data_IF_287486401812
#
_entry.id   IF_287486401812
#
_cell.length_a   1.000
_cell.length_b   1.000
_cell.length_c   1.000
_cell.angle_alpha   90.00
_cell.angle_beta   90.00
_cell.angle_gamma   90.00
#
_symmetry.space_group_name_H-M   'P 1'
#
loop_
_entity.id
_entity.type
_entity.pdbx_description
1 polymer ?
#
# COMPACT_ATOMS: atom_id res chain seq x y z
N UNK A 1 -21.62 -5.71 0.34
CA UNK A 1 -21.78 -4.41 -0.03
C UNK A 1 -22.05 -3.22 1.22
N UNK A 2 -21.24 -2.43 1.88
CA UNK A 2 -21.65 -1.30 3.01
C UNK A 2 -22.37 -0.34 2.30
N UNK A 3 -23.24 0.44 2.87
CA UNK A 3 -23.89 1.28 2.31
C UNK A 3 -23.50 2.47 3.61
N UNK A 4 -22.81 3.66 3.50
CA UNK A 4 -22.67 4.53 4.40
C UNK A 4 -22.74 5.85 3.57
N UNK A 5 -23.35 6.51 4.82
CA UNK A 5 -23.52 8.24 3.88
C UNK A 5 -22.04 8.88 4.02
N UNK A 6 -22.11 10.23 3.24
CA UNK A 6 -20.89 11.00 3.57
C UNK A 6 -20.91 12.15 4.43
N UNK A 7 -21.27 11.79 5.49
CA UNK A 7 -21.50 13.04 6.57
C UNK A 7 -19.70 12.64 7.52
N UNK A 8 -19.45 13.98 7.28
CA UNK A 8 -17.84 13.94 7.74
C UNK A 8 -17.84 13.14 9.43
N UNK A 9 -16.73 12.74 9.13
CA UNK A 9 -16.01 12.14 10.33
C UNK A 9 -15.34 13.25 11.07
N UNK A 10 -15.29 13.86 12.33
CA UNK A 10 -14.72 14.26 12.97
C UNK A 10 -14.04 13.48 14.29
N UNK A 11 -12.12 13.49 14.16
CA UNK A 11 -12.17 12.70 15.28
C UNK A 11 -11.04 13.49 15.85
N UNK A 12 -11.46 14.22 17.32
CA UNK A 12 -11.28 15.24 18.04
C UNK A 12 -10.04 14.45 19.05
N UNK A 13 -8.67 14.91 18.75
CA UNK A 13 -7.77 14.82 19.36
C UNK A 13 -6.87 16.03 20.16
N UNK A 14 -6.67 15.93 21.18
CA UNK A 14 -6.23 17.41 21.66
C UNK A 14 -4.81 17.72 21.90
N UNK A 15 -4.19 16.31 21.56
CA UNK A 15 -2.87 15.63 22.39
C UNK A 15 -1.82 16.54 21.10
N UNK A 16 -2.26 16.35 19.78
CA UNK A 16 -1.73 16.46 18.58
C UNK A 16 -1.22 18.07 18.35
N UNK A 17 -0.48 18.49 17.86
CA UNK A 17 -0.26 20.29 17.54
C UNK A 17 -0.17 20.13 15.71
N UNK A 18 -0.56 19.54 14.94
CA UNK A 18 -1.26 19.31 13.94
C UNK A 18 -2.87 18.97 13.54
N UNK A 19 -3.35 18.63 12.59
CA UNK A 19 -4.60 18.94 12.02
C UNK A 19 -4.61 17.88 10.87
N UNK A 20 -4.99 16.79 10.67
CA UNK A 20 -5.05 16.05 8.96
C UNK A 20 -6.56 15.97 8.56
N UNK A 21 -6.98 17.03 7.16
CA UNK A 21 -7.79 16.73 6.33
C UNK A 21 -7.35 15.80 5.84
N UNK A 22 -8.75 14.53 5.81
CA UNK A 22 -8.64 13.42 4.70
C UNK A 22 -9.70 13.33 3.63
N UNK A 23 -9.86 13.63 2.35
CA UNK A 23 -10.62 13.54 1.25
C UNK A 23 -10.76 12.18 0.36
N UNK A 24 -11.68 11.52 0.48
CA UNK A 24 -11.42 10.18 -0.24
C UNK A 24 -12.57 10.25 -1.45
N UNK A 25 -12.62 9.71 -2.75
CA UNK A 25 -13.69 9.28 -3.56
C UNK A 25 -13.59 8.01 -4.05
N UNK A 26 -14.57 7.54 -4.12
CA UNK A 26 -14.59 6.26 -4.43
C UNK A 26 -13.97 6.11 -5.91
N UNK A 27 -13.69 5.36 -6.63
CA UNK A 27 -13.48 5.18 -7.92
C UNK A 27 -14.34 4.07 -8.62
N UNK A 28 -15.41 4.11 -9.17
CA UNK A 28 -16.36 2.86 -10.31
C UNK A 28 -16.02 3.20 -11.35
N UNK A 29 -15.09 1.65 -12.21
CA UNK A 29 -15.42 1.56 -13.63
C UNK A 29 -14.05 2.72 -14.22
N UNK A 30 -13.31 2.14 -14.14
CA UNK A 30 -11.74 2.77 -14.45
C UNK A 30 -10.97 1.49 -15.31
N UNK A 31 -10.15 2.46 -16.19
CA UNK A 31 -9.25 1.92 -16.89
C UNK A 31 -7.63 2.47 -16.05
N UNK A 32 -6.53 1.66 -15.86
CA UNK A 32 -5.16 1.66 -14.60
C UNK A 32 -4.81 2.54 -15.28
N UNK A 33 -4.40 2.57 -16.68
CA UNK A 33 -3.56 3.49 -17.85
C UNK A 33 -4.10 4.77 -17.13
N UNK A 34 -5.24 5.57 -17.30
CA UNK A 34 -5.77 6.80 -16.61
C UNK A 34 -5.53 7.16 -15.49
N UNK A 35 -5.90 5.90 -14.68
CA UNK A 35 -5.98 6.43 -12.93
C UNK A 35 -4.10 6.36 -12.76
N UNK A 36 -3.18 6.18 -13.10
CA UNK A 36 -1.77 5.59 -12.95
C UNK A 36 -1.51 7.42 -13.86
N UNK A 37 -1.77 8.14 -14.33
CA UNK A 37 -1.63 9.02 -15.28
C UNK A 37 -2.18 10.32 -13.95
N UNK A 38 -3.46 10.46 -13.81
CA UNK A 38 -4.60 11.02 -13.44
C UNK A 38 -4.24 11.40 -12.31
N UNK A 39 -3.19 10.95 -11.17
CA UNK A 39 -2.49 11.03 -9.48
C UNK A 39 -1.83 12.55 -9.80
N UNK A 40 -0.82 12.64 -10.75
CA UNK A 40 0.62 13.33 -11.22
C UNK A 40 -0.34 14.33 -11.83
N UNK A 41 -1.42 14.26 -13.02
CA UNK A 41 -2.02 15.63 -12.96
C UNK A 41 -3.06 16.45 -12.34
N UNK A 42 -3.69 15.84 -11.89
CA UNK A 42 -4.88 16.60 -10.64
C UNK A 42 -4.66 18.25 -10.41
N UNK A 43 -3.34 17.41 -9.31
CA UNK A 43 -3.14 18.55 -8.49
C UNK A 43 -1.70 19.30 -8.41
N UNK A 44 -1.51 19.17 -9.41
CA UNK A 44 -0.03 19.88 -10.23
C UNK A 44 -0.48 21.14 -9.94
N UNK A 45 -1.47 22.07 -10.11
CA UNK A 45 -2.21 23.48 -10.19
C UNK A 45 -3.41 23.49 -9.73
N UNK A 46 -4.42 25.05 -9.43
CA UNK A 46 -5.52 25.17 -9.45
C UNK A 46 -5.81 26.37 -10.66
N UNK A 47 -7.00 26.69 -11.12
CA UNK A 47 -6.99 27.64 -11.71
C UNK A 47 -6.91 28.90 -10.87
N UNK A 48 -6.87 29.13 -9.70
CA UNK A 48 -6.91 30.49 -8.74
C UNK A 48 -5.23 30.56 -8.80
N UNK A 49 -4.24 29.02 -8.81
CA UNK A 49 -3.02 28.40 -8.79
C UNK A 49 -2.40 28.27 -9.42
N UNK A 50 -2.91 29.09 -10.31
CA UNK A 50 -2.29 28.69 -12.36
C UNK A 50 -0.55 28.89 -12.16
N UNK A 51 0.21 29.07 -11.29
CA UNK A 51 1.44 28.34 -11.16
C UNK A 51 2.09 27.85 -10.01
N UNK A 52 3.11 27.15 -9.96
CA UNK A 52 3.85 26.50 -8.79
C UNK A 52 4.24 27.71 -7.84
N UNK A 53 4.64 28.91 -8.23
CA UNK A 53 4.78 30.00 -7.36
C UNK A 53 3.59 30.43 -6.70
N UNK A 54 2.76 30.67 -7.05
CA UNK A 54 1.10 31.08 -6.48
C UNK A 54 0.96 29.91 -5.54
N UNK A 55 0.95 28.77 -5.97
CA UNK A 55 0.13 27.66 -4.81
C UNK A 55 1.30 27.35 -3.93
N UNK A 56 2.82 27.59 -3.82
CA UNK A 56 3.87 27.48 -2.52
C UNK A 56 3.45 28.62 -1.67
N UNK A 57 2.99 30.26 -2.38
CA UNK A 57 2.75 30.87 -1.91
C UNK A 57 1.46 30.74 -0.83
N UNK A 58 0.73 30.33 -1.61
CA UNK A 58 -0.74 29.61 -1.37
C UNK A 58 -1.02 29.00 0.36
N UNK A 59 0.26 27.97 0.26
CA UNK A 59 0.45 26.78 1.16
C UNK A 59 0.95 27.45 2.06
N UNK A 60 2.18 28.73 2.31
CA UNK A 60 2.12 28.88 3.45
C UNK A 60 1.08 30.06 3.79
N UNK A 61 0.61 30.60 2.89
CA UNK A 61 -0.52 31.69 4.12
C UNK A 61 -1.44 30.62 4.54
N UNK A 62 -1.72 29.85 3.85
CA UNK A 62 -2.89 28.76 4.82
C UNK A 62 -2.29 28.06 5.61
N UNK A 63 -0.92 28.48 6.20
CA UNK A 63 -0.33 27.09 7.11
C UNK A 63 -0.37 25.79 6.57
N UNK A 64 -0.03 25.45 5.24
CA UNK A 64 -0.19 24.60 4.87
C UNK A 64 0.89 23.69 5.21
N UNK A 65 1.31 22.41 6.11
CA UNK A 65 2.75 22.12 6.27
C UNK A 65 2.98 21.10 5.28
N UNK A 66 1.77 20.34 4.45
CA UNK A 66 2.24 18.96 3.25
C UNK A 66 0.58 19.28 2.97
N UNK A 67 0.32 19.13 1.26
CA UNK A 67 -1.05 18.53 0.89
C UNK A 67 -0.28 17.06 0.01
N UNK A 68 -1.42 16.15 -0.22
CA UNK A 68 -0.55 15.44 -1.25
C UNK A 68 -1.85 14.65 -1.98
N UNK A 69 -1.59 14.26 -3.09
CA UNK A 69 -2.82 13.26 -4.04
C UNK A 69 -2.41 11.72 -3.53
N UNK A 70 -3.38 10.77 -3.82
CA UNK A 70 -2.74 9.34 -4.34
C UNK A 70 -4.07 8.62 -4.86
N UNK A 71 -3.92 7.86 -5.65
CA UNK A 71 -4.68 6.69 -5.84
C UNK A 71 -4.42 5.28 -4.91
N UNK A 72 -5.18 4.97 -3.99
CA UNK A 72 -5.70 3.20 -3.40
C UNK A 72 -6.21 2.76 -4.18
N UNK A 73 -5.76 1.51 -3.55
CA UNK A 73 -6.50 0.63 -4.06
C UNK A 73 -6.63 -0.22 -2.45
N UNK A 74 -7.88 -0.73 -1.80
CA UNK A 74 -8.38 -0.77 -1.03
C UNK A 74 -9.51 -2.32 -1.01
N UNK A 75 -8.66 -3.66 -1.21
CA UNK A 75 -9.27 -4.60 -1.60
C UNK A 75 -10.08 -4.75 -3.15
N UNK A 76 -11.26 -4.71 -3.44
CA UNK A 76 -11.53 -4.09 -4.67
C UNK A 76 -11.48 -2.56 -5.17
N UNK A 77 -11.85 -1.73 -4.60
CA UNK A 77 -12.39 -0.41 -4.36
C UNK A 77 -10.55 0.27 -4.44
N UNK A 78 -11.39 1.28 -5.87
CA UNK A 78 -10.26 2.31 -5.86
C UNK A 78 -10.74 3.51 -5.53
N UNK A 79 -9.09 4.51 -5.11
CA UNK A 79 -10.01 5.68 -4.44
C UNK A 79 -8.97 6.90 -4.60
N UNK A 80 -9.55 7.63 -5.22
CA UNK A 80 -8.98 9.13 -5.51
C UNK A 80 -8.93 10.00 -3.85
N UNK A 81 -7.45 10.00 -3.14
CA UNK A 81 -7.31 10.46 -2.02
C UNK A 81 -6.57 11.76 -2.03
N UNK A 82 -6.91 12.74 -0.99
CA UNK A 82 -6.63 14.10 -0.82
C UNK A 82 -6.17 13.94 0.92
N UNK A 83 -5.34 14.77 0.92
CA UNK A 83 -5.08 14.70 2.82
C UNK A 83 -3.98 16.13 2.65
N UNK A 84 -4.92 17.24 3.64
CA UNK A 84 -3.96 17.97 3.78
C UNK A 84 -3.60 18.39 5.34
N UNK A 85 -2.16 18.46 5.26
CA UNK A 85 -1.62 18.63 6.61
C UNK A 85 -1.55 20.12 7.38
N UNK A 86 -2.30 20.72 8.46
CA UNK A 86 -1.84 21.85 8.84
C UNK A 86 -1.27 22.03 10.56
N UNK A 87 -1.13 22.99 11.21
CA UNK A 87 -1.07 23.21 12.52
C UNK A 87 -2.02 23.71 13.05
N UNK A 88 -2.70 22.66 14.49
CA UNK A 88 -3.81 22.88 15.15
C UNK A 88 -4.11 23.94 15.75
N UNK A 89 -5.04 24.97 16.48
CA UNK A 89 -5.30 26.04 16.99
C UNK A 89 -4.62 26.35 18.00
N UNK A 90 -4.17 25.28 18.84
CA UNK A 90 -2.67 24.94 19.78
C UNK A 90 -1.78 25.36 19.64
N UNK A 91 -1.65 24.96 18.09
CA UNK A 91 -0.29 26.07 17.39
C UNK A 91 0.33 27.35 17.30
N UNK A 92 -0.73 27.50 16.52
CA UNK A 92 -1.01 28.68 15.96
C UNK A 92 -1.44 29.91 16.69
N UNK A 93 -2.41 29.33 17.66
CA UNK A 93 -3.38 30.36 18.40
C UNK A 93 -4.50 30.95 17.39
N UNK A 94 -4.55 30.46 16.63
CA UNK A 94 -5.99 30.85 15.51
C UNK A 94 -6.22 29.86 14.76
N UNK A 95 -7.61 29.69 14.47
CA UNK A 95 -7.87 28.83 13.68
C UNK A 95 -7.96 29.21 12.47
N UNK A 96 -7.47 28.28 11.22
CA UNK A 96 -6.81 28.16 9.96
C UNK A 96 -7.91 26.66 9.01
N UNK A 97 -9.02 26.26 10.09
CA UNK A 97 -9.70 25.47 9.36
C UNK A 97 -10.43 25.81 8.17
N UNK A 98 -10.88 26.87 8.29
CA UNK A 98 -11.88 27.58 6.92
C UNK A 98 -11.07 27.83 5.72
N UNK A 99 -9.70 28.25 5.77
CA UNK A 99 -9.14 28.88 5.15
C UNK A 99 -8.21 27.50 4.19
N UNK A 100 -7.81 26.16 5.24
CA UNK A 100 -7.69 25.13 4.44
C UNK A 100 -8.54 24.33 4.00
N UNK A 101 -10.19 24.50 4.42
CA UNK A 101 -11.18 24.05 3.28
C UNK A 101 -11.46 24.56 2.34
N UNK A 102 -11.11 25.82 1.68
CA UNK A 102 -11.08 26.73 1.07
C UNK A 102 -10.13 26.43 0.03
N UNK A 103 -9.14 26.14 0.38
CA UNK A 103 -7.44 25.51 -0.20
C UNK A 103 -7.64 24.39 -0.66
N UNK A 104 -8.50 23.10 0.05
CA UNK A 104 -9.08 22.08 -0.16
C UNK A 104 -9.71 21.84 -1.33
N UNK A 105 -10.69 22.56 -1.47
CA UNK A 105 -11.58 22.86 -2.24
C UNK A 105 -11.18 23.15 -3.98
N UNK A 106 -10.54 24.44 -3.33
CA UNK A 106 -9.78 25.13 -4.53
C UNK A 106 -9.02 24.28 -5.41
N UNK A 107 -8.31 23.12 -4.48
CA UNK A 107 -7.47 22.23 -5.40
C UNK A 107 -7.62 20.73 -5.99
N UNK A 108 -9.04 20.62 -5.18
CA UNK A 108 -9.91 19.52 -5.77
C UNK A 108 -10.99 19.79 -6.85
N UNK A 109 -11.45 20.88 -7.00
CA UNK A 109 -12.89 21.14 -8.05
C UNK A 109 -12.40 22.15 -8.83
N UNK A 110 -11.45 22.79 -8.86
CA UNK A 110 -11.02 23.78 -9.61
C UNK A 110 -9.57 23.66 -10.20
N UNK A 111 -9.21 22.28 -11.06
CA UNK A 111 -7.95 21.99 -11.32
C UNK A 111 -7.55 23.56 -12.49
N UNK A 112 -6.27 23.55 -12.77
CA UNK A 112 -5.94 24.39 -13.61
C UNK A 112 -6.20 23.64 -15.42
N UNK A 113 -6.65 24.27 -16.11
CA UNK A 113 -7.22 23.67 -17.39
C UNK A 113 -6.29 24.46 -18.56
N UNK A 114 -5.56 23.90 -19.49
CA UNK A 114 -5.59 24.58 -20.60
C UNK A 114 -6.93 24.46 -22.05
N UNK A 115 -7.20 24.89 -22.30
CA UNK A 115 -8.54 24.75 -23.36
C UNK A 115 -9.39 23.86 -22.93
N UNK A 116 -9.99 24.24 -21.39
CA UNK A 116 -11.21 23.29 -21.33
C UNK A 116 -10.73 21.58 -20.37
N UNK A 117 -9.70 21.41 -20.81
CA UNK A 117 -9.10 20.16 -20.62
C UNK A 117 -7.36 19.88 -19.63
N UNK A 118 -7.23 19.00 -19.34
CA UNK A 118 -5.59 18.78 -18.69
C UNK A 118 -4.54 19.31 -19.96
N UNK A 119 -3.76 20.28 -19.01
CA UNK A 119 -2.23 20.33 -19.50
C UNK A 119 -2.09 19.05 -21.06
N UNK A 120 -2.01 19.21 -22.18
CA UNK A 120 -1.03 18.12 -22.94
C UNK A 120 0.06 17.91 -22.55
N UNK A 121 0.92 19.37 -22.17
CA UNK A 121 2.55 18.80 -22.03
C UNK A 121 2.52 18.02 -20.56
N UNK A 122 1.35 18.61 -19.68
CA UNK A 122 1.85 17.80 -18.62
C UNK A 122 1.68 16.12 -18.33
N UNK A 123 0.46 15.76 -19.76
CA UNK A 123 -0.25 14.45 -19.37
C UNK A 123 0.91 13.58 -19.99
N UNK A 124 1.30 14.23 -21.37
CA UNK A 124 2.69 13.64 -21.95
C UNK A 124 4.20 13.46 -20.97
N UNK A 125 3.86 14.45 -20.05
CA UNK A 125 5.29 14.55 -19.00
C UNK A 125 5.29 13.50 -18.39
N UNK A 126 4.17 13.14 -17.55
CA UNK A 126 3.53 11.93 -16.44
C UNK A 126 3.45 11.18 -17.32
N UNK A 127 3.46 10.38 -18.58
CA UNK A 127 3.26 9.29 -18.93
C UNK A 127 4.82 8.70 -19.00
N UNK A 128 6.15 9.88 -19.66
CA UNK A 128 7.14 9.98 -19.84
C UNK A 128 7.49 9.00 -18.58
N UNK A 129 7.84 10.00 -17.60
CA UNK A 129 8.15 9.77 -16.56
C UNK A 129 7.53 8.59 -15.53
N UNK A 130 6.65 8.10 -15.87
CA UNK A 130 6.17 6.45 -15.40
C UNK A 130 6.53 5.43 -16.74
N UNK A 131 6.82 6.02 -17.67
CA UNK A 131 7.45 4.42 -18.59
C UNK A 131 8.97 4.75 -17.80
N UNK A 132 9.63 6.00 -17.90
CA UNK A 132 10.72 5.87 -17.50
C UNK A 132 11.13 5.25 -16.11
N UNK A 133 10.53 5.08 -14.88
CA UNK A 133 10.07 4.58 -13.69
C UNK A 133 10.08 3.31 -13.66
N UNK A 134 9.50 2.50 -15.18
CA UNK A 134 8.89 0.95 -14.74
C UNK A 134 10.49 0.71 -15.54
N UNK A 135 10.95 1.41 -16.34
CA UNK A 135 11.91 0.79 -16.82
C UNK A 135 14.06 0.98 -16.36
N UNK A 136 13.30 2.06 -15.55
CA UNK A 136 14.93 2.14 -14.55
C UNK A 136 14.09 1.09 -13.40
N UNK A 137 12.83 0.09 -13.04
CA UNK A 137 12.94 -0.68 -11.70
C UNK A 137 13.16 -1.84 -12.91
N UNK A 138 13.30 -2.47 -13.92
CA UNK A 138 13.17 -3.39 -14.68
C UNK A 138 15.26 -3.55 -15.14
N UNK A 139 15.55 -2.43 -15.05
CA UNK A 139 17.20 -2.88 -15.14
C UNK A 139 17.62 -2.83 -14.06
N UNK A 140 17.37 -2.57 -12.84
CA UNK A 140 17.98 -3.20 -11.42
C UNK A 140 17.61 -4.84 -11.11
N UNK A 141 19.10 -5.95 -11.15
CA UNK A 141 18.70 -6.62 -10.76
C UNK A 141 17.49 -7.04 -9.59
N UNK A 142 17.77 -6.89 -8.63
CA UNK A 142 16.36 -7.02 -7.54
C UNK A 142 14.73 -6.30 -8.16
N UNK A 143 14.98 -5.39 -8.41
CA UNK A 143 13.60 -4.68 -9.28
C UNK A 143 13.18 -5.28 -10.48
N UNK A 144 14.11 -6.41 -11.17
CA UNK A 144 13.84 -7.40 -12.29
C UNK A 144 13.51 -8.66 -11.66
N UNK A 145 13.99 -9.11 -10.65
CA UNK A 145 13.38 -10.45 -9.40
C UNK A 145 12.08 -10.37 -9.20
N UNK A 146 11.79 -8.96 -8.66
CA UNK A 146 10.36 -8.73 -7.58
C UNK A 146 9.69 -8.59 -9.10
N UNK A 147 10.02 -8.11 -10.13
CA UNK A 147 8.65 -8.17 -11.06
C UNK A 147 8.05 -9.85 -11.59
N UNK A 148 9.13 -10.41 -11.89
CA UNK A 148 9.52 -11.74 -12.45
C UNK A 148 8.52 -12.86 -11.44
N UNK A 149 8.58 -12.51 -9.78
CA UNK A 149 8.46 -13.30 -8.78
C UNK A 149 6.88 -12.72 -8.73
N UNK A 150 6.43 -11.71 -9.20
CA UNK A 150 5.08 -10.89 -8.70
C UNK A 150 4.14 -11.37 -9.81
N UNK A 151 5.04 -11.61 -10.77
CA UNK A 151 4.30 -12.38 -12.22
C UNK A 151 3.58 -13.82 -12.08
N UNK A 152 4.69 -15.03 -11.24
CA UNK A 152 4.47 -15.63 -10.88
C UNK A 152 3.00 -15.95 -9.83
N UNK A 153 3.24 -15.42 -8.83
CA UNK A 153 2.05 -15.26 -7.75
C UNK A 153 0.75 -14.06 -8.33
N UNK A 154 1.01 -13.51 -8.97
CA UNK A 154 -0.19 -12.80 -9.11
C UNK A 154 -1.05 -13.31 -10.40
N UNK A 155 -2.23 -14.04 -9.78
CA UNK A 155 -2.95 -14.74 -10.44
C UNK A 155 -4.70 -13.42 -11.09
N UNK A 156 -4.35 -12.11 -10.37
CA UNK A 156 -5.45 -11.30 -10.87
C UNK A 156 -4.90 -10.17 -11.66
N UNK A 157 -3.78 -9.85 -11.36
CA UNK A 157 -3.34 -8.43 -11.56
C UNK A 157 -2.55 -7.35 -10.89
N UNK A 158 -3.13 -7.76 -9.51
CA UNK A 158 -2.41 -7.06 -8.30
C UNK A 158 -1.59 -6.31 -7.78
N UNK A 159 -0.51 -7.20 -8.04
CA UNK A 159 0.91 -7.21 -7.92
C UNK A 159 1.74 -6.20 -9.41
N UNK A 160 1.26 -6.55 -10.58
CA UNK A 160 1.65 -6.35 -11.43
C UNK A 160 0.73 -6.01 -12.38
N UNK A 161 0.57 -4.57 -12.57
CA UNK A 161 -0.29 -3.80 -12.75
C UNK A 161 -0.28 -3.88 -14.78
N UNK A 162 -1.61 -4.06 -15.13
CA UNK A 162 -1.65 -4.47 -16.91
C UNK A 162 -0.47 -3.06 -17.60
N UNK A 163 -0.73 -1.80 -17.03
CA UNK A 163 0.22 -1.11 -17.69
C UNK A 163 1.76 -1.29 -17.33
N UNK A 164 1.98 -1.75 -16.46
CA UNK A 164 3.29 -2.03 -15.81
C UNK A 164 3.71 -3.70 -17.28
N UNK A 165 3.18 -4.14 -17.33
CA UNK A 165 3.12 -5.00 -18.43
C UNK A 165 3.20 -4.65 -19.80
N UNK A 166 2.03 -3.72 -20.26
CA UNK A 166 2.33 -3.51 -21.72
C UNK A 166 2.25 -1.91 -21.90
N UNK A 167 3.46 -1.44 -21.27
CA UNK A 167 3.13 0.51 -21.61
C UNK A 167 2.66 0.70 -22.76
N UNK A 168 2.41 0.26 -23.71
CA UNK A 168 1.83 0.27 -25.10
C UNK A 168 -0.17 1.10 -24.65
N UNK A 169 0.03 0.43 -23.95
CA UNK A 169 -2.20 1.32 -23.69
C UNK A 169 -1.65 2.72 -23.10
N UNK A 170 -0.40 3.15 -22.49
CA UNK A 170 -0.53 4.29 -22.44
C UNK A 170 -0.63 5.69 -23.21
N UNK A 171 -0.81 4.88 -24.85
CA UNK A 171 -0.61 5.58 -25.50
C UNK A 171 -2.50 5.98 -26.10
N UNK A 172 -3.05 5.63 -24.90
CA UNK A 172 -4.87 5.35 -25.36
C UNK A 172 -5.07 6.59 -24.33
N UNK A 173 -3.90 7.26 -23.32
CA UNK A 173 -4.50 8.27 -22.13
C UNK A 173 -4.19 9.85 -23.00
N UNK A 174 -5.34 10.71 -22.89
CA UNK A 174 -5.32 12.12 -23.71
C UNK A 174 -5.73 12.89 -22.56
N UNK A 175 -5.03 14.72 -22.72
CA UNK A 175 -5.89 15.16 -21.82
C UNK A 175 -7.60 15.42 -21.42
N UNK A 176 -8.03 15.10 -22.55
CA UNK A 176 -9.96 15.17 -23.07
C UNK A 176 -10.09 14.29 -21.58
N UNK A 177 -9.61 12.53 -22.02
CA UNK A 177 -10.00 11.28 -20.90
C UNK A 177 -10.08 11.46 -19.87
N UNK A 178 -8.52 11.98 -19.55
CA UNK A 178 -8.40 12.68 -18.07
C UNK A 178 -9.05 12.95 -17.27
N UNK A 179 -9.25 14.00 -18.14
CA UNK A 179 -10.53 15.26 -17.88
C UNK A 179 -12.12 14.56 -17.24
N UNK A 180 -12.50 13.86 -18.67
CA UNK A 180 -13.50 13.42 -18.17
C UNK A 180 -13.70 12.64 -16.53
N UNK A 181 -12.20 11.45 -17.48
CA UNK A 181 -12.26 10.57 -15.85
C UNK A 181 -12.30 11.10 -14.46
N UNK A 182 -11.81 12.30 -13.96
CA UNK A 182 -11.31 13.51 -13.11
C UNK A 182 -13.17 13.89 -12.83
N UNK A 183 -13.61 14.65 -14.10
CA UNK A 183 -15.15 14.79 -13.55
C UNK A 183 -16.13 13.67 -12.95
N UNK A 184 -15.79 12.64 -13.38
CA UNK A 184 -17.01 11.40 -13.04
C UNK A 184 -16.59 11.42 -11.62
N UNK A 185 -14.98 10.97 -11.29
CA UNK A 185 -14.71 10.85 -10.19
C UNK A 185 -15.22 11.94 -8.63
N UNK A 186 -15.05 13.03 -8.87
CA UNK A 186 -15.32 14.43 -8.64
C UNK A 186 -17.14 14.84 -8.64
N UNK A 187 -17.47 14.00 -9.38
CA UNK A 187 -19.05 14.51 -9.08
C UNK A 187 -19.86 13.59 -8.29
N UNK A 188 -18.80 12.71 -7.76
CA UNK A 188 -19.78 11.38 -6.74
C UNK A 188 -19.57 12.04 -5.04
N UNK A 189 -20.28 11.51 -4.25
CA UNK A 189 -19.70 11.90 -3.07
C UNK A 189 -18.38 11.45 -2.31
N UNK A 190 -17.70 12.32 -1.95
CA UNK A 190 -16.62 12.26 -1.28
C UNK A 190 -16.53 11.53 0.51
N UNK A 191 -15.66 10.68 1.06
CA UNK A 191 -15.81 10.63 2.23
C UNK A 191 -15.12 11.61 3.07
N UNK A 192 -15.05 12.49 3.66
CA UNK A 192 -14.07 13.15 4.43
C UNK A 192 -14.27 12.68 6.11
N UNK A 193 -13.12 12.81 6.63
CA UNK A 193 -12.02 12.90 7.70
C UNK A 193 -11.76 13.89 7.86
N UNK A 194 -11.68 14.61 9.80
CA UNK A 194 -10.84 15.38 10.13
C UNK A 194 -10.27 14.77 11.26
N UNK A 195 -9.04 15.03 11.37
CA UNK A 195 -8.44 14.45 13.10
C UNK A 195 -7.81 15.56 13.17
N UNK A 196 -7.45 15.60 14.89
CA UNK A 196 -6.61 16.65 15.74
C UNK A 196 -7.44 17.66 16.44
N UNK A 197 -6.86 18.47 17.14
CA UNK A 197 -7.67 19.65 17.93
C UNK A 197 -8.29 20.82 17.03
N UNK A 198 -9.44 20.01 17.74
CA UNK A 198 -10.51 20.97 16.25
C UNK A 198 -12.23 21.25 17.29
N UNK A 199 -12.81 21.76 17.28
CA UNK A 199 -14.43 21.83 17.79
C UNK A 199 -14.92 21.03 16.58
N UNK A 200 -15.55 19.78 16.79
CA UNK A 200 -16.44 19.21 16.32
C UNK A 200 -17.68 19.25 15.52
N UNK A 201 -18.37 20.33 16.12
CA UNK A 201 -19.47 20.81 16.00
C UNK A 201 -19.36 21.88 14.43
N UNK A 202 -18.17 22.87 14.84
CA UNK A 202 -18.22 23.42 13.95
C UNK A 202 -17.38 23.34 12.55
N UNK A 203 -16.42 22.61 12.79
CA UNK A 203 -15.27 21.54 11.57
C UNK A 203 -16.41 20.75 11.10
N UNK A 204 -17.73 20.40 11.83
CA UNK A 204 -18.71 19.37 10.67
C UNK A 204 -19.68 20.04 9.84
N UNK A 205 -20.27 21.57 10.61
CA UNK A 205 -20.92 22.62 9.70
C UNK A 205 -20.33 23.25 8.22
N UNK A 206 -18.87 23.45 8.56
CA UNK A 206 -18.01 24.42 7.36
C UNK A 206 -17.56 23.01 6.39
N UNK A 207 -17.40 21.42 6.78
CA UNK A 207 -16.85 20.65 6.00
C UNK A 207 -18.20 20.35 4.76
N UNK A 208 -19.50 20.40 5.54
CA UNK A 208 -20.69 20.12 4.96
C UNK A 208 -21.22 21.37 4.08
N UNK A 209 -21.16 22.70 4.06
CA UNK A 209 -20.67 23.71 3.39
C UNK A 209 -19.82 23.88 2.35
N UNK A 210 -18.70 23.99 2.68
CA UNK A 210 -16.97 23.96 1.50
C UNK A 210 -17.01 22.98 0.93
N UNK A 211 -16.86 21.45 1.47
CA UNK A 211 -16.91 20.22 0.71
C UNK A 211 -17.65 19.45 0.02
N UNK A 212 -18.80 19.62 1.30
CA UNK A 212 -19.93 19.05 0.56
C UNK A 212 -20.99 19.36 -0.53
N UNK A 213 -21.47 21.01 -0.49
CA UNK A 213 -22.15 21.52 -1.10
C UNK A 213 -23.69 21.15 -0.34
N UNK A 214 -23.44 21.04 1.62
CA UNK A 214 -24.75 20.31 1.83
C UNK A 214 -25.14 18.91 1.36
N UNK A 215 -24.68 18.34 0.00
CA UNK A 215 -25.21 17.30 -0.04
C UNK A 215 -24.69 15.81 0.76
N UNK A 216 -25.49 15.32 1.44
CA UNK A 216 -25.38 14.02 1.66
C UNK A 216 -25.83 13.10 1.18
N UNK A 217 -24.80 12.24 0.78
CA UNK A 217 -25.45 11.06 0.10
C UNK A 217 -25.04 9.57 0.63
N UNK A 218 -25.60 8.58 -0.60
CA UNK A 218 -25.04 7.33 0.12
C UNK A 218 -23.69 6.92 -0.55
N UNK A 219 -22.69 6.15 0.03
CA UNK A 219 -21.89 6.07 -1.04
C UNK A 219 -21.42 4.38 -0.81
N UNK A 220 -21.26 3.68 -1.83
CA UNK A 220 -21.70 2.20 -2.13
C UNK A 220 -19.93 1.27 -2.45
N UNK A 221 -19.58 0.92 -1.62
CA UNK A 221 -18.48 -0.18 -1.64
C UNK A 221 -18.35 -1.53 -1.31
N UNK A 222 -17.60 -2.20 -1.91
CA UNK A 222 -17.26 -3.69 -1.17
C UNK A 222 -16.25 -3.97 -0.63
N UNK A 223 -16.16 -4.52 0.51
CA UNK A 223 -15.38 -5.45 1.57
C UNK A 223 -15.19 -6.59 0.75
N UNK A 224 -14.66 -7.04 0.16
CA UNK A 224 -14.01 -8.91 -0.11
C UNK A 224 -12.85 -8.58 0.21
N UNK A 225 -12.43 -9.18 1.75
CA UNK A 225 -11.31 -9.89 1.97
C UNK A 225 -11.09 -11.16 1.11
N UNK A 226 -12.02 -12.10 0.34
CA UNK A 226 -11.84 -13.30 0.37
C UNK A 226 -11.15 -13.36 -1.14
N UNK A 227 -11.53 -12.63 -2.14
CA UNK A 227 -10.83 -12.17 -3.48
C UNK A 227 -9.81 -12.81 -3.93
N UNK A 228 -9.18 -13.34 -2.98
CA UNK A 228 -7.26 -13.14 -3.36
C UNK A 228 -6.88 -15.35 -2.98
N UNK A 229 -7.85 -16.01 -2.97
CA UNK A 229 -7.56 -17.28 -2.78
C UNK A 229 -8.32 -18.35 -3.65
N UNK A 230 -7.39 -18.25 -4.75
CA UNK A 230 -7.74 -19.23 -5.92
C UNK A 230 -7.08 -20.73 -5.79
N UNK A 231 -7.62 -21.50 -5.90
CA UNK A 231 -7.33 -22.79 -5.64
C UNK A 231 -6.01 -22.85 -5.93
N UNK A 232 -5.27 -23.65 -5.11
CA UNK A 232 -3.78 -23.95 -4.89
C UNK A 232 -3.45 -25.28 -6.11
N UNK A 233 -2.59 -25.03 -6.69
CA UNK A 233 -2.08 -26.06 -7.32
C UNK A 233 -1.48 -27.11 -6.79
N UNK A 234 -1.38 -28.56 -7.27
CA UNK A 234 -0.70 -29.47 -6.30
C UNK A 234 0.42 -29.87 -6.70
N UNK A 235 1.07 -28.92 -8.06
CA UNK A 235 2.53 -29.26 -8.60
C UNK A 235 3.02 -27.45 -8.32
N UNK A 236 4.38 -27.27 -8.16
CA UNK A 236 5.19 -26.33 -7.95
C UNK A 236 5.31 -26.12 -9.22
N UNK A 237 5.15 -24.76 -9.51
CA UNK A 237 5.52 -24.13 -11.07
C UNK A 237 7.15 -23.78 -10.79
N UNK A 238 7.77 -24.21 -12.03
CA UNK A 238 9.32 -24.04 -11.39
C UNK A 238 10.07 -22.77 -13.01
N UNK A 239 9.85 -21.69 -12.68
CA UNK A 239 10.46 -20.91 -13.78
C UNK A 239 11.85 -20.59 -13.47
N UNK A 240 13.17 -20.99 -15.08
CA UNK A 240 14.24 -20.54 -14.98
C UNK A 240 14.81 -19.84 -15.61
N UNK A 241 15.71 -18.84 -15.75
CA UNK A 241 15.49 -18.30 -17.20
C UNK A 241 16.92 -17.59 -16.75
N UNK A 242 17.74 -17.40 -18.11
CA UNK A 242 19.13 -16.57 -17.92
C UNK A 242 18.58 -15.03 -17.54
N UNK A 243 19.41 -14.50 -16.84
CA UNK A 243 19.41 -13.03 -16.52
C UNK A 243 20.64 -11.93 -17.68
N UNK A 244 20.08 -11.22 -17.23
CA UNK A 244 21.14 -10.06 -17.72
C UNK A 244 22.55 -9.48 -16.59
N UNK A 245 21.73 -9.88 -15.63
CA UNK A 245 22.97 -9.25 -14.47
C UNK A 245 23.84 -10.23 -14.16
N UNK A 246 24.64 -9.66 -13.66
CA UNK A 246 25.95 -11.02 -12.97
C UNK A 246 25.33 -11.21 -11.61
N UNK A 247 24.30 -10.73 -11.00
CA UNK A 247 24.02 -11.57 -9.71
C UNK A 247 22.76 -12.47 -10.24
N UNK A 248 22.67 -13.64 -9.63
CA UNK A 248 21.93 -14.73 -10.10
C UNK A 248 20.59 -14.01 -8.40
N UNK A 249 19.34 -14.83 -9.13
CA UNK A 249 17.99 -14.24 -7.95
C UNK A 249 17.42 -15.52 -7.82
N UNK A 250 16.95 -15.87 -6.79
CA UNK A 250 16.34 -16.80 -6.57
C UNK A 250 15.09 -16.66 -5.39
N UNK A 251 13.86 -17.22 -5.96
CA UNK A 251 12.73 -16.66 -5.31
C UNK A 251 11.71 -17.92 -5.23
N UNK A 252 11.32 -18.50 -3.52
CA UNK A 252 10.13 -19.40 -3.22
C UNK A 252 8.88 -18.87 -2.83
N UNK A 253 8.05 -19.17 -3.43
CA UNK A 253 6.61 -19.07 -2.72
C UNK A 253 5.62 -19.90 -2.09
N UNK A 254 4.99 -19.56 -1.50
CA UNK A 254 4.29 -20.19 -0.32
C UNK A 254 2.66 -19.73 -0.58
N UNK A 255 1.80 -20.55 -0.60
CA UNK A 255 0.31 -19.86 -0.44
C UNK A 255 -0.14 -20.41 0.97
N UNK A 256 -0.92 -19.35 1.53
CA UNK A 256 -2.05 -20.47 2.83
C UNK A 256 -3.09 -20.88 2.36
N UNK A 257 -3.14 -22.38 2.30
CA UNK A 257 -4.80 -22.98 2.23
C UNK A 257 -5.79 -22.35 2.91
N UNK A 258 -7.29 -22.26 2.35
CA UNK A 258 -7.81 -21.49 3.31
C UNK A 258 -8.03 -20.63 3.98
N UNK A 259 -7.36 -19.17 3.15
CA UNK A 259 -7.09 -18.19 3.89
C UNK A 259 -8.42 -17.64 3.90
N UNK A 260 -9.02 -17.10 5.12
CA UNK A 260 -10.19 -16.33 5.30
C UNK A 260 -10.67 -15.72 6.18
N UNK A 261 -9.59 -15.06 7.19
CA UNK A 261 -9.68 -14.14 8.32
C UNK A 261 -8.76 -13.31 8.56
N UNK A 262 -8.90 -12.43 9.05
CA UNK A 262 -7.44 -11.72 9.55
C UNK A 262 -6.73 -12.00 10.53
N UNK A 263 -7.09 -13.07 10.77
CA UNK A 263 -6.13 -13.80 12.11
C UNK A 263 -5.05 -14.81 11.32
N UNK A 264 -5.96 -15.17 9.53
CA UNK A 264 -4.38 -16.09 9.09
C UNK A 264 -3.65 -14.78 8.49
N UNK A 265 -4.19 -13.72 8.39
CA UNK A 265 -2.94 -13.07 7.96
C UNK A 265 -1.73 -12.24 9.09
N UNK A 266 -2.83 -12.38 10.05
CA UNK A 266 -1.27 -12.37 11.55
C UNK A 266 -0.57 -13.74 11.83
N UNK A 267 -1.36 -14.77 11.36
CA UNK A 267 -0.25 -15.55 11.33
C UNK A 267 0.91 -16.30 10.59
N UNK A 268 0.32 -15.80 9.43
CA UNK A 268 1.69 -15.43 7.92
C UNK A 268 2.61 -14.12 8.55
N UNK A 269 2.25 -13.40 9.32
CA UNK A 269 3.18 -11.83 9.13
C UNK A 269 3.85 -12.80 10.43
N UNK A 270 3.52 -13.49 11.41
CA UNK A 270 4.61 -14.39 12.24
C UNK A 270 5.66 -15.11 11.83
N UNK A 271 5.04 -15.81 10.49
CA UNK A 271 6.04 -16.94 10.43
C UNK A 271 6.98 -16.39 9.69
N UNK A 272 6.34 -14.82 8.61
CA UNK A 272 7.52 -14.22 8.07
C UNK A 272 8.62 -13.63 8.89
N UNK A 273 7.71 -12.71 10.27
CA UNK A 273 9.34 -12.75 11.07
C UNK A 273 9.85 -13.77 11.93
N UNK A 274 9.42 -15.01 11.89
CA UNK A 274 9.97 -16.08 12.53
C UNK A 274 11.59 -16.61 11.54
N UNK A 275 11.38 -16.02 10.26
CA UNK A 275 12.27 -16.57 9.05
C UNK A 275 12.80 -15.10 9.18
N UNK A 276 12.62 -13.91 8.90
CA UNK A 276 13.49 -12.89 8.77
C UNK A 276 12.45 -11.38 9.59
N UNK A 277 13.27 -11.13 10.50
CA UNK A 277 12.65 -10.55 11.27
C UNK A 277 14.22 -9.11 11.32
N UNK A 278 15.25 -9.45 11.35
CA UNK A 278 16.00 -8.69 11.87
C UNK A 278 17.75 -9.71 11.15
N UNK A 279 18.95 -8.61 11.09
CA UNK A 279 19.96 -9.19 10.33
C UNK A 279 20.93 -11.08 10.90
N UNK A 280 20.34 -10.77 12.07
CA UNK A 280 20.28 -12.60 12.58
C UNK A 280 19.26 -13.76 12.40
N UNK A 281 18.69 -13.05 11.83
CA UNK A 281 17.09 -14.35 11.80
C UNK A 281 17.57 -15.60 10.65
N UNK A 282 16.76 -16.36 11.07
CA UNK A 282 16.79 -18.12 10.74
C UNK A 282 17.39 -18.05 8.96
N UNK A 283 16.82 -16.78 8.24
CA UNK A 283 17.38 -17.38 6.96
C UNK A 283 18.62 -16.66 6.68
N UNK A 284 19.03 -15.14 7.26
CA UNK A 284 20.06 -14.81 6.69
C UNK A 284 21.64 -15.81 7.78
N UNK A 285 21.11 -16.11 8.72
CA UNK A 285 22.05 -17.21 9.65
C UNK A 285 22.33 -18.23 8.88
N UNK A 286 21.40 -19.04 8.33
CA UNK A 286 21.46 -20.44 6.99
C UNK A 286 22.24 -19.93 6.17
N UNK A 287 21.95 -18.76 4.93
CA UNK A 287 22.54 -18.99 4.01
C UNK A 287 23.52 -17.57 4.20
N UNK A 288 23.89 -16.71 4.87
CA UNK A 288 24.72 -15.92 4.90
C UNK A 288 25.66 -16.28 5.77
N UNK A 289 25.43 -15.81 7.01
CA UNK A 289 26.21 -16.56 7.90
C UNK A 289 27.38 -17.89 8.21
N UNK A 290 26.24 -18.83 7.63
CA UNK A 290 26.86 -20.49 8.06
C UNK A 290 27.51 -20.69 6.74
N UNK A 291 27.14 -20.15 5.48
CA UNK A 291 27.45 -20.75 3.86
C UNK A 291 27.78 -20.14 3.30
N UNK A 292 27.92 -18.83 3.15
CA UNK A 292 28.21 -17.62 2.40
C UNK A 292 27.29 -17.46 1.20
N UNK A 293 26.58 -17.77 1.09
CA UNK A 293 25.82 -18.33 -0.24
C UNK A 293 25.22 -17.08 -1.01
N UNK A 294 25.05 -16.16 0.21
CA UNK A 294 23.73 -14.80 -0.36
C UNK A 294 24.27 -13.56 -0.27
N UNK A 295 24.27 -12.55 -0.60
CA UNK A 295 24.74 -11.07 0.06
C UNK A 295 23.32 -10.54 0.11
N UNK A 296 22.65 -11.02 0.12
CA UNK A 296 20.90 -10.18 0.75
C UNK A 296 20.20 -11.58 0.49
N UNK A 297 19.39 -11.73 1.74
CA UNK A 297 18.02 -12.81 1.81
C UNK A 297 17.09 -12.03 2.17
N UNK A 298 15.42 -12.11 2.53
CA UNK A 298 14.36 -11.52 2.93
C UNK A 298 13.14 -12.46 2.85
N UNK A 299 12.41 -12.56 3.84
CA UNK A 299 10.69 -12.97 3.53
C UNK A 299 9.77 -11.93 3.39
N UNK A 300 8.72 -12.06 2.59
CA UNK A 300 8.21 -11.24 2.52
C UNK A 300 6.51 -11.40 2.32
N UNK A 301 5.39 -11.15 2.93
CA UNK A 301 3.94 -11.66 2.72
C UNK A 301 3.42 -10.25 1.71
N UNK A 302 2.47 -11.21 1.31
CA UNK A 302 1.24 -10.45 0.66
C UNK A 302 -0.13 -10.28 1.24
N UNK A 303 -0.64 -9.63 0.60
CA UNK A 303 -2.13 -9.27 1.83
C UNK A 303 -2.97 -10.74 1.45
N UNK A 304 -3.24 -11.18 -0.13
CA UNK A 304 -3.45 -12.17 -0.20
C UNK A 304 -2.99 -14.02 -0.20
N UNK A 305 -2.47 -13.54 1.06
CA UNK A 305 -2.39 -15.14 1.61
C UNK A 305 -0.73 -15.52 0.95
N UNK A 306 0.28 -15.02 0.58
CA UNK A 306 1.70 -15.51 -0.14
C UNK A 306 2.34 -15.16 0.54
N UNK A 307 3.38 -15.95 1.68
CA UNK A 307 5.07 -15.56 1.64
C UNK A 307 5.87 -16.00 0.55
N UNK A 308 6.84 -15.04 0.03
CA UNK A 308 8.07 -15.06 -0.49
C UNK A 308 8.94 -15.05 0.16
N UNK A 309 10.32 -16.08 0.02
CA UNK A 309 11.47 -15.79 0.40
C UNK A 309 12.43 -15.60 -0.90
N UNK A 310 12.82 -14.74 -0.91
CA UNK A 310 14.07 -13.76 -1.84
C UNK A 310 15.47 -13.36 -1.15
N UNK A 311 16.17 -14.41 -2.44
CA UNK A 311 17.30 -14.20 -2.04
C UNK A 311 18.59 -14.09 -3.18
N UNK A 312 19.74 -13.09 -3.45
CA UNK A 312 20.71 -12.81 -3.98
C UNK A 312 22.04 -12.83 -4.12
N UNK A 313 22.36 -13.66 -4.85
CA UNK A 313 23.62 -14.47 -4.96
C UNK A 313 24.68 -14.54 -6.21
N UNK A 314 25.91 -14.44 -6.05
CA UNK A 314 26.76 -14.83 -6.92
C UNK A 314 27.28 -16.19 -6.79
N UNK A 315 26.39 -16.78 -5.94
CA UNK A 315 27.18 -18.44 -6.13
C UNK A 315 26.91 -19.38 -7.08
N UNK A 316 26.85 -20.48 -7.89
CA UNK A 316 26.79 -21.47 -8.74
C UNK A 316 26.23 -22.43 -8.06
N UNK A 317 25.72 -22.15 -6.46
CA UNK A 317 25.43 -23.23 -5.88
C UNK A 317 23.77 -23.15 -5.32
N UNK A 318 22.89 -22.44 -6.63
CA UNK A 318 21.61 -21.99 -6.43
C UNK A 318 20.98 -23.16 -5.76
N UNK A 319 20.90 -24.63 -5.91
CA UNK A 319 19.89 -25.85 -5.45
C UNK A 319 20.25 -25.93 -4.20
N UNK A 320 21.37 -25.17 -3.36
CA UNK A 320 21.51 -25.56 -1.99
C UNK A 320 20.86 -24.03 -1.38
N UNK A 321 20.49 -23.38 -2.11
CA UNK A 321 19.91 -22.45 -1.60
C UNK A 321 18.21 -22.78 -1.38
N UNK A 322 17.63 -23.30 -2.05
CA UNK A 322 16.27 -24.03 -1.79
C UNK A 322 16.69 -25.54 -0.51
N UNK A 323 17.62 -25.99 -0.75
CA UNK A 323 17.24 -26.78 0.75
C UNK A 323 17.56 -26.11 1.66
N UNK A 324 18.41 -25.29 1.93
CA UNK A 324 18.30 -24.16 3.19
C UNK A 324 17.21 -23.33 3.58
N UNK A 325 15.91 -22.86 2.41
CA UNK A 325 14.91 -22.63 2.72
C UNK A 325 14.24 -23.60 2.93
N UNK A 326 14.35 -25.12 3.10
CA UNK A 326 13.32 -25.99 3.48
C UNK A 326 13.80 -26.15 4.98
N UNK A 327 15.39 -26.13 5.01
CA UNK A 327 15.51 -26.39 6.45
C UNK A 327 15.15 -25.21 7.44
N UNK A 328 14.96 -23.88 7.00
CA UNK A 328 14.29 -23.37 7.91
C UNK A 328 13.26 -22.90 7.66
N UNK A 329 12.57 -23.85 6.84
CA UNK A 329 10.80 -23.39 7.18
C UNK A 329 10.82 -24.56 8.30
N UNK A 330 11.40 -25.95 8.18
CA UNK A 330 11.30 -26.87 9.01
C UNK A 330 11.74 -26.22 10.75
N UNK A 331 13.05 -25.38 10.56
CA UNK A 331 13.38 -24.81 12.09
C UNK A 331 12.43 -24.12 12.62
N UNK A 332 11.69 -23.26 11.82
CA UNK A 332 10.70 -22.34 12.60
C UNK A 332 9.24 -23.15 12.41
N UNK A 333 9.24 -23.96 12.38
CA UNK A 333 7.94 -24.89 12.73
C UNK A 333 8.20 -25.62 14.27
N UNK A 334 9.62 -25.78 14.90
CA UNK A 334 9.68 -26.33 15.77
C UNK A 334 9.30 -25.43 17.14
N UNK A 335 8.46 -26.05 18.02
CA UNK A 335 7.59 -25.45 18.72
C UNK A 335 8.14 -24.83 20.32
N UNK A 336 9.55 -25.35 20.48
CA UNK A 336 10.65 -25.08 20.70
C UNK A 336 10.56 -22.95 20.44
N UNK A 337 10.97 -23.46 19.62
CA UNK A 337 11.53 -22.21 18.86
C UNK A 337 10.57 -21.32 18.51
N UNK A 338 9.10 -21.30 18.23
CA UNK A 338 7.89 -20.84 18.45
C UNK A 338 7.95 -20.24 19.66
N UNK A 339 7.94 -20.97 20.91
CA UNK A 339 7.42 -20.75 22.03
C UNK A 339 8.30 -19.54 22.95
N UNK A 340 9.73 -19.84 22.24
CA UNK A 340 10.76 -18.91 22.41
C UNK A 340 10.20 -16.95 22.19
N UNK A 341 9.85 -16.93 21.08
CA UNK A 341 10.21 -16.14 19.56
C UNK A 341 8.48 -15.33 19.73
N UNK A 342 7.25 -15.93 19.92
CA UNK A 342 6.28 -15.68 19.89
C UNK A 342 5.84 -14.55 21.36
N UNK A 343 6.23 -14.68 22.40
CA UNK A 343 6.34 -13.76 23.37
C UNK A 343 6.70 -12.30 22.75
N UNK A 344 8.14 -12.70 22.04
CA UNK A 344 8.78 -10.85 21.45
C UNK A 344 8.10 -10.19 20.49
N UNK A 345 7.37 -11.08 19.58
CA UNK A 345 6.54 -10.68 18.55
C UNK A 345 5.19 -10.09 19.09
N UNK A 346 4.54 -10.38 20.22
CA UNK A 346 3.70 -10.03 20.85
C UNK A 346 4.04 -8.52 22.16
N UNK A 347 5.32 -8.41 22.20
CA UNK A 347 5.84 -7.57 22.94
C UNK A 347 6.22 -6.37 22.30
N UNK A 348 6.94 -6.68 21.08
CA UNK A 348 7.07 -5.63 19.95
C UNK A 348 5.57 -5.12 19.43
N UNK A 349 4.48 -6.31 18.98
CA UNK A 349 3.16 -5.40 18.67
C UNK A 349 2.93 -4.39 19.71
N UNK A 350 2.85 -4.87 20.99
CA UNK A 350 2.21 -4.03 22.58
C UNK A 350 3.01 -2.62 22.15
N UNK A 351 4.07 -2.47 22.13
CA UNK A 351 5.10 -1.48 21.64
C UNK A 351 4.17 -0.76 20.50
N UNK A 352 4.51 -1.09 19.15
CA UNK A 352 4.14 -1.11 18.12
C UNK A 352 3.13 -0.01 18.16
N UNK A 353 1.58 -0.82 18.68
CA UNK A 353 -0.02 -0.32 18.98
C UNK A 353 -0.14 0.84 20.02
N UNK A 354 1.40 1.15 21.03
CA UNK A 354 1.37 2.36 21.90
C UNK A 354 2.01 3.36 20.99
N UNK A 355 2.77 3.28 20.42
CA UNK A 355 3.87 3.94 18.98
C UNK A 355 2.78 4.65 18.37
N UNK A 356 1.67 3.57 17.75
CA UNK A 356 1.08 4.09 16.80
C UNK A 356 -0.48 5.34 17.14
N UNK A 357 -0.62 5.31 18.73
CA UNK A 357 -1.03 6.54 19.34
C UNK A 357 -0.76 8.01 18.94
N UNK A 358 0.16 7.57 18.82
CA UNK A 358 1.86 9.30 18.93
C UNK A 358 1.18 9.09 17.37
N UNK A 359 1.06 9.04 16.51
CA UNK A 359 0.90 9.20 15.05
C UNK A 359 -0.38 9.18 14.65
N UNK A 360 -0.62 10.92 14.16
CA UNK A 360 -2.09 10.93 13.81
C UNK A 360 -2.54 10.42 12.59
N UNK A 361 -1.52 10.03 11.83
CA UNK A 361 -1.78 9.36 10.48
C UNK A 361 -1.96 8.24 10.47
N UNK A 362 -1.36 7.67 11.26
CA UNK A 362 -1.88 6.15 12.20
C UNK A 362 -3.23 6.13 12.67
N UNK A 363 -3.64 6.42 13.46
CA UNK A 363 -5.12 7.24 13.99
C UNK A 363 -5.97 7.00 13.26
N UNK A 364 -5.78 8.41 11.80
CA UNK A 364 -6.51 8.21 10.96
C UNK A 364 -7.19 7.39 10.29
N UNK A 365 -5.93 6.75 10.05
CA UNK A 365 -6.14 4.82 9.02
C UNK A 365 -6.95 4.30 9.79
N UNK A 366 -6.67 4.04 11.13
CA UNK A 366 -7.62 3.22 11.71
C UNK A 366 -8.90 3.30 11.81
N UNK A 367 -9.00 4.67 11.37
CA UNK A 367 -10.48 4.88 12.02
C UNK A 367 -11.44 4.76 10.27
N UNK A 368 -11.00 5.10 9.19
CA UNK A 368 -11.01 4.86 7.88
C UNK A 368 -10.72 3.40 7.43
N UNK A 369 -9.74 2.50 7.88
CA UNK A 369 -10.19 1.05 7.90
C UNK A 369 -11.44 0.60 8.21
N UNK A 370 -11.84 1.10 9.60
CA UNK A 370 -12.94 0.69 10.32
C UNK A 370 -14.51 0.73 9.79
N UNK A 371 -14.24 2.30 9.51
CA UNK A 371 -15.17 2.88 8.82
C UNK A 371 -15.80 2.63 7.15
N UNK A 372 -14.58 1.61 6.42
CA UNK A 372 -14.63 0.70 5.29
C UNK A 372 -15.01 -0.41 6.03
N UNK A 373 -14.86 -1.03 6.68
CA UNK A 373 -15.34 -2.42 7.18
C UNK A 373 -14.17 -3.38 7.00
N UNK A 374 -13.02 -2.32 7.12
CA UNK A 374 -11.74 -3.12 6.65
C UNK A 374 -11.11 -4.45 7.62
N UNK A 375 -11.25 -3.94 9.18
CA UNK A 375 -10.71 -4.66 10.40
C UNK A 375 -11.52 -4.30 11.44
N UNK A 376 -12.29 -5.16 12.46
CA UNK A 376 -12.22 -4.38 13.58
C UNK A 376 -11.41 -4.64 14.72
N UNK A 377 -10.73 -5.66 14.58
CA UNK A 377 -9.59 -7.04 15.16
C UNK A 377 -8.49 -5.45 14.98
N UNK A 378 -7.64 -5.00 16.00
CA UNK A 378 -6.31 -4.60 16.19
C UNK A 378 -5.22 -5.68 15.97
N UNK A 379 -3.91 -5.67 15.04
CA UNK A 379 -3.07 -6.46 15.08
C UNK A 379 -2.36 -7.56 16.56
N UNK A 380 -2.31 -6.29 17.22
CA UNK A 380 -2.28 -6.61 19.13
C UNK A 380 -2.80 -7.42 19.71
N UNK A 381 -4.45 -7.00 19.71
CA UNK A 381 -5.56 -7.93 19.94
C UNK A 381 -5.33 -9.20 19.26
N UNK A 382 -4.49 -9.58 18.34
CA UNK A 382 -5.07 -10.77 17.83
C UNK A 382 -3.41 -11.55 18.05
N UNK A 383 -2.28 -11.22 17.74
CA UNK A 383 -1.28 -11.70 18.25
C UNK A 383 -1.27 -12.33 19.55
N UNK A 384 -1.73 -11.56 20.46
CA UNK A 384 -1.66 -11.75 22.00
C UNK A 384 -2.92 -13.02 22.17
N UNK A 385 -3.79 -13.49 21.44
CA UNK A 385 -4.54 -14.64 21.37
C UNK A 385 -4.06 -15.56 20.67
N UNK A 386 -2.80 -15.63 20.08
CA UNK A 386 -2.16 -16.76 19.11
C UNK A 386 -1.58 -17.41 19.79
N UNK A 387 -1.49 -19.19 19.87
CA UNK A 387 -0.86 -19.58 20.34
C UNK A 387 0.74 -21.05 20.04
N UNK A 388 1.28 -20.89 20.30
CA UNK A 388 2.33 -22.15 19.83
C UNK A 388 2.00 -22.98 18.23
N UNK A 389 1.33 -23.60 19.26
CA UNK A 389 0.46 -24.62 18.47
C UNK A 389 -0.35 -24.25 17.39
N UNK A 390 -0.99 -23.18 17.41
CA UNK A 390 -1.40 -22.54 16.23
C UNK A 390 -0.66 -22.55 15.06
N UNK A 391 0.69 -21.90 15.25
CA UNK A 391 1.80 -21.32 14.29
C UNK A 391 1.95 -21.98 14.27
N UNK A 392 2.44 -23.71 14.75
CA UNK A 392 3.03 -24.87 14.26
C UNK A 392 1.95 -25.31 13.13
N UNK A 393 0.47 -25.51 12.98
CA UNK A 393 -0.27 -25.94 12.59
C UNK A 393 -0.46 -25.08 11.57
N UNK A 394 -0.83 -23.80 11.36
CA UNK A 394 -0.36 -22.79 10.34
C UNK A 394 0.73 -23.39 9.33
N UNK A 395 1.98 -23.29 9.97
CA UNK A 395 3.49 -23.56 9.17
C UNK A 395 2.85 -25.11 8.37
N UNK A 396 2.75 -26.11 9.07
CA UNK A 396 2.68 -27.64 8.76
C UNK A 396 1.73 -28.34 7.74
N UNK A 397 0.55 -27.23 8.03
CA UNK A 397 -0.70 -27.87 7.61
C UNK A 397 -1.21 -26.92 6.18
N UNK A 398 -0.85 -25.42 6.03
CA UNK A 398 -1.77 -24.86 5.46
C UNK A 398 -0.69 -23.95 4.68
N UNK A 399 0.70 -23.64 4.92
CA UNK A 399 1.52 -23.65 3.68
C UNK A 399 2.46 -24.10 2.71
N UNK A 400 1.84 -24.01 1.14
CA UNK A 400 2.06 -24.98 0.61
C UNK A 400 3.22 -24.10 -0.65
N UNK A 401 4.23 -24.89 -0.60
CA UNK A 401 4.97 -24.57 -1.84
C UNK A 401 4.46 -24.22 -3.27
N UNK A 402 3.79 -22.98 -3.60
CA UNK A 402 3.73 -23.13 -4.90
C UNK A 402 4.25 -22.82 -6.17
N UNK A 403 5.12 -22.20 -6.00
CA UNK A 403 6.43 -21.74 -7.31
C UNK A 403 7.96 -21.08 -6.84
N UNK A 404 8.43 -21.63 -7.74
CA UNK A 404 10.13 -20.91 -7.30
C UNK A 404 10.20 -20.73 -8.63
N UNK A 405 11.30 -19.50 -8.48
CA UNK A 405 12.08 -18.43 -9.83
C UNK A 405 13.00 -18.56 -9.39
N UNK A 406 14.25 -18.84 -10.74
CA UNK A 406 15.90 -18.68 -10.65
C UNK A 406 15.98 -17.82 -11.79
N UNK A 407 16.57 -16.49 -11.35
CA UNK A 407 17.26 -16.05 -12.62
C UNK A 407 18.87 -16.16 -12.49
N UNK A 408 19.12 -16.64 -13.58
CA UNK A 408 21.35 -17.14 -13.41
C UNK A 408 21.41 -15.97 -14.10
N UNK A 409 22.73 -15.39 -13.05
CA UNK A 409 23.27 -14.41 -13.64
C UNK A 409 24.24 -15.04 -14.77
N UNK A 410 24.61 -13.72 -15.61
CA UNK A 410 25.65 -13.90 -16.52
C UNK A 410 27.34 -14.99 -16.60
N UNK A 411 27.61 -14.80 -15.38
CA UNK A 411 28.93 -14.97 -15.22
C UNK A 411 28.62 -16.52 -14.56
N UNK A 412 28.09 -17.16 -15.08
CA UNK A 412 27.74 -18.68 -14.59
C UNK A 412 27.89 -19.54 -15.76
N UNK A 413 28.02 -19.29 -17.20
CA UNK A 413 28.16 -20.01 -17.73
C UNK A 413 29.77 -20.75 -18.25
#
# INVERSE_FOLDING_TARGET
>A
MFNRNNEPIIIKNDEFRKCILFISFPIYDYKEEELKILKDVIFDRSEKYDTKRKLAIACINNYCLSYRSKISFIGNNAFLEFALIYPSVASLKKDVLQDNLLFAREMIFNPYLENGVFSEKLVRESIEMYKESVKNKLKRYDGYCQYKNDLLIDENDYLVSKVFKDLSLLSNVTSERLYNVYKKIISGPPLTFLIGNVDEKKSKELIKEIILDNKISNVKFETDYNVYVKNISNSVEVVRENSEFSTSSVCCNYKVRDMCCYRDRVLLTIVKNLLSSNNSDVLFNYLRNDNDLVYRTNAYTYGFGTLSLISFTGSKNIDMIFELYEKAMNYISDINYIESRLPLFTEKARIDNELDKEELSTILFDYVDKYLGYTNEKYYDVIKSIKPLEVKDFIDNRLVMVSKYIGVGKDYE
#
